data_IF_650913889172
#
_entry.id   IF_650913889172
#
_cell.length_a   1.000
_cell.length_b   1.000
_cell.length_c   1.000
_cell.angle_alpha   90.00
_cell.angle_beta   90.00
_cell.angle_gamma   90.00
#
_symmetry.space_group_name_H-M   'P 1'
#
loop_
_entity.id
_entity.type
_entity.pdbx_description
1 polymer ?
2 water ?
#
# COMPACT_ATOMS: atom_id res chain seq x y z
N UNK A 1 4.84 -6.63 -14.23
CA UNK A 1 5.25 -7.18 -12.93
C UNK A 1 4.04 -7.45 -12.04
N UNK A 2 4.11 -8.51 -11.22
CA UNK A 2 2.97 -8.86 -10.37
C UNK A 2 2.77 -7.82 -9.27
N UNK A 3 1.56 -7.78 -8.73
CA UNK A 3 1.27 -6.98 -7.55
C UNK A 3 2.17 -7.42 -6.40
N UNK A 4 2.83 -6.46 -5.77
CA UNK A 4 3.61 -6.71 -4.56
C UNK A 4 2.68 -7.06 -3.40
N UNK A 5 3.06 -8.05 -2.58
CA UNK A 5 2.26 -8.38 -1.40
C UNK A 5 2.24 -7.19 -0.45
N UNK A 6 1.23 -7.13 0.40
CA UNK A 6 1.18 -6.14 1.46
C UNK A 6 2.24 -6.43 2.52
N UNK A 7 2.72 -5.38 3.21
CA UNK A 7 3.63 -5.63 4.33
C UNK A 7 2.88 -6.33 5.47
N UNK A 8 3.61 -6.87 6.44
CA UNK A 8 2.98 -7.56 7.57
C UNK A 8 2.02 -6.66 8.35
N UNK A 9 0.89 -7.23 8.76
CA UNK A 9 -0.06 -6.52 9.59
C UNK A 9 -1.08 -5.71 8.81
N UNK A 10 -0.94 -5.65 7.49
CA UNK A 10 -1.87 -4.91 6.64
C UNK A 10 -2.88 -5.82 5.93
N UNK A 11 -4.07 -5.29 5.67
CA UNK A 11 -5.06 -6.02 4.88
C UNK A 11 -5.79 -5.07 3.94
N UNK A 12 -6.07 -5.53 2.73
CA UNK A 12 -6.83 -4.74 1.77
C UNK A 12 -8.32 -5.09 1.85
N UNK A 13 -9.18 -4.09 2.02
CA UNK A 13 -10.61 -4.33 1.88
C UNK A 13 -11.20 -3.27 0.96
N UNK A 14 -12.52 -3.26 0.82
CA UNK A 14 -13.16 -2.27 -0.03
C UNK A 14 -14.09 -1.39 0.77
N UNK A 15 -13.90 -0.09 0.61
CA UNK A 15 -14.74 0.90 1.26
C UNK A 15 -16.07 0.97 0.51
N UNK A 16 -17.13 1.39 1.20
CA UNK A 16 -18.45 1.51 0.58
C UNK A 16 -18.48 2.41 -0.67
N UNK A 17 -17.50 3.30 -0.79
CA UNK A 17 -17.40 4.17 -1.96
C UNK A 17 -17.02 3.38 -3.22
N UNK A 18 -16.58 2.14 -3.04
CA UNK A 18 -16.13 1.32 -4.16
C UNK A 18 -14.62 1.33 -4.36
N UNK A 19 -13.91 2.12 -3.55
CA UNK A 19 -12.45 2.17 -3.63
C UNK A 19 -11.81 1.24 -2.61
N UNK A 20 -10.65 0.67 -2.95
CA UNK A 20 -9.92 -0.15 -1.97
C UNK A 20 -9.35 0.72 -0.86
N UNK A 21 -9.26 0.15 0.34
CA UNK A 21 -8.59 0.82 1.45
C UNK A 21 -7.70 -0.18 2.14
N UNK A 22 -6.62 0.30 2.74
CA UNK A 22 -5.61 -0.59 3.28
C UNK A 22 -5.48 -0.30 4.77
N UNK A 23 -5.70 -1.31 5.59
CA UNK A 23 -5.79 -1.14 7.03
C UNK A 23 -4.65 -1.86 7.70
N UNK A 24 -3.94 -1.17 8.59
CA UNK A 24 -2.98 -1.83 9.46
C UNK A 24 -3.75 -2.11 10.73
N UNK A 25 -4.08 -3.38 10.94
CA UNK A 25 -5.09 -3.75 11.93
C UNK A 25 -4.73 -3.31 13.35
N UNK A 26 -3.48 -3.56 13.75
CA UNK A 26 -3.03 -3.32 15.12
C UNK A 26 -2.97 -1.83 15.51
N UNK A 27 -2.57 -0.98 14.57
CA UNK A 27 -2.55 0.45 14.84
C UNK A 27 -3.83 1.18 14.43
N UNK A 28 -4.75 0.46 13.77
CA UNK A 28 -5.98 1.04 13.23
C UNK A 28 -5.70 2.21 12.28
N UNK A 29 -4.64 2.07 11.48
CA UNK A 29 -4.24 3.11 10.54
C UNK A 29 -4.66 2.71 9.14
N UNK A 30 -5.23 3.66 8.40
CA UNK A 30 -5.71 3.40 7.05
C UNK A 30 -4.98 4.27 6.03
N UNK A 31 -4.72 3.70 4.85
CA UNK A 31 -4.30 4.50 3.71
C UNK A 31 -5.11 4.09 2.48
N UNK A 32 -5.31 5.02 1.55
CA UNK A 32 -6.06 4.74 0.34
C UNK A 32 -5.19 4.39 -0.87
N UNK A 33 -3.88 4.27 -0.66
CA UNK A 33 -2.94 3.79 -1.68
C UNK A 33 -2.22 2.57 -1.13
N UNK A 34 -2.00 1.57 -1.97
CA UNK A 34 -1.44 0.30 -1.50
C UNK A 34 -0.05 0.48 -0.87
N UNK A 35 0.08 0.16 0.43
CA UNK A 35 1.39 0.28 1.08
C UNK A 35 2.35 -0.81 0.63
N UNK A 36 3.65 -0.54 0.72
CA UNK A 36 4.67 -1.52 0.38
C UNK A 36 5.92 -1.40 1.25
N UNK A 37 6.69 -2.47 1.30
CA UNK A 37 7.92 -2.51 2.08
C UNK A 37 9.05 -1.89 1.27
N UNK A 38 9.63 -0.82 1.80
CA UNK A 38 10.70 -0.12 1.10
C UNK A 38 12.03 -0.83 1.37
N UNK A 39 12.20 -1.28 2.61
CA UNK A 39 13.43 -1.95 2.99
C UNK A 39 14.61 -1.01 2.94
N UNK A 40 15.70 -1.45 2.32
CA UNK A 40 16.90 -0.63 2.24
C UNK A 40 16.88 0.35 1.08
N UNK A 41 15.76 0.40 0.36
CA UNK A 41 15.62 1.33 -0.75
C UNK A 41 15.64 2.78 -0.30
N UNK A 42 15.97 3.68 -1.22
CA UNK A 42 16.02 5.11 -0.91
C UNK A 42 14.63 5.73 -0.99
N UNK A 43 14.17 6.30 0.12
CA UNK A 43 12.82 6.85 0.18
C UNK A 43 12.60 7.88 -0.93
N UNK A 44 13.61 8.72 -1.19
CA UNK A 44 13.46 9.77 -2.19
C UNK A 44 13.69 9.32 -3.62
N UNK A 45 14.52 8.29 -3.81
CA UNK A 45 14.99 7.95 -5.16
C UNK A 45 14.48 6.64 -5.76
N UNK A 46 13.95 5.75 -4.92
CA UNK A 46 13.47 4.45 -5.40
C UNK A 46 12.31 4.59 -6.39
N UNK A 47 12.14 3.59 -7.25
CA UNK A 47 10.97 3.52 -8.11
C UNK A 47 9.89 2.71 -7.36
N UNK A 48 8.73 3.32 -7.14
CA UNK A 48 7.65 2.58 -6.47
C UNK A 48 7.11 1.43 -7.31
N UNK A 49 6.61 0.37 -6.65
CA UNK A 49 5.97 -0.71 -7.42
C UNK A 49 4.71 -0.19 -8.11
N UNK A 50 4.38 -0.76 -9.26
CA UNK A 50 3.28 -0.25 -10.06
C UNK A 50 1.95 -0.24 -9.29
N UNK A 51 1.71 -1.27 -8.49
CA UNK A 51 0.44 -1.38 -7.76
C UNK A 51 0.28 -0.32 -6.66
N UNK A 52 1.34 0.46 -6.41
CA UNK A 52 1.31 1.42 -5.30
C UNK A 52 1.33 2.87 -5.76
N UNK A 53 1.49 3.06 -7.06
CA UNK A 53 1.55 4.41 -7.61
C UNK A 53 0.16 5.03 -7.58
N UNK A 54 0.05 6.28 -7.11
CA UNK A 54 -1.27 6.90 -7.10
C UNK A 54 -1.55 7.50 -8.47
N UNK A 55 -2.73 8.08 -8.67
CA UNK A 55 -3.04 8.74 -9.93
C UNK A 55 -1.94 9.76 -10.24
N UNK A 56 -1.65 9.92 -11.54
CA UNK A 56 -0.43 10.54 -12.10
C UNK A 56 0.57 9.46 -12.54
#
# INVERSE_FOLDING_TARGET
PPTEPLPDGWIMTFHNSGLPVYLHRETRVVTWSRPYFLGTGSIRKHDPPISSIPCL
#
